data_IF_983455877227
#
_entry.id   IF_983455877227
#
_cell.length_a   1.000
_cell.length_b   1.000
_cell.length_c   1.000
_cell.angle_alpha   90.00
_cell.angle_beta   90.00
_cell.angle_gamma   90.00
#
_symmetry.space_group_name_H-M   'P 1'
#
loop_
_entity.id
_entity.type
_entity.pdbx_description
1 polymer ?
#
# COMPACT_ATOMS: atom_id res chain seq x y z
N UNK A 1 -34.61 -12.86 1.39
CA UNK A 1 -33.62 -12.36 1.36
C UNK A 1 -32.25 -12.87 1.16
N UNK A 2 -31.93 -12.31 -0.37
CA UNK A 2 -30.24 -13.05 -0.98
C UNK A 2 -29.26 -12.44 -0.05
N UNK A 3 -28.30 -13.56 0.58
CA UNK A 3 -26.61 -13.08 1.46
C UNK A 3 -26.32 -12.34 -0.31
N UNK A 4 -26.03 -11.02 0.03
CA UNK A 4 -25.15 -10.24 -1.00
C UNK A 4 -23.46 -11.23 0.08
N UNK A 5 -22.91 -11.51 -0.65
CA UNK A 5 -21.81 -12.26 -0.44
C UNK A 5 -21.09 -11.55 -1.56
N UNK A 6 -20.09 -11.08 -0.82
CA UNK A 6 -18.62 -10.37 -1.54
C UNK A 6 -18.82 -11.85 -2.49
N UNK A 7 -18.32 -11.70 -3.40
CA UNK A 7 -18.04 -13.02 -4.39
C UNK A 7 -16.39 -13.55 -3.44
N UNK A 8 -15.80 -14.36 -3.69
CA UNK A 8 -14.17 -14.82 -3.41
C UNK A 8 -13.48 -14.99 -4.40
N UNK A 9 -13.41 -13.85 -5.09
CA UNK A 9 -12.61 -13.48 -6.16
C UNK A 9 -11.03 -13.03 -5.88
N UNK A 10 -10.08 -14.00 -5.78
CA UNK A 10 -8.86 -12.92 -5.27
C UNK A 10 -8.29 -12.52 -6.29
N UNK A 11 -8.68 -11.48 -6.80
CA UNK A 11 -8.44 -10.57 -8.01
C UNK A 11 -7.00 -9.95 -7.42
N UNK A 12 -6.03 -9.62 -8.69
CA UNK A 12 -4.85 -8.56 -8.34
C UNK A 12 -5.74 -7.02 -8.34
N UNK A 13 -4.64 -6.21 -7.97
CA UNK A 13 -4.99 -4.76 -7.89
C UNK A 13 -5.37 -4.32 -8.86
N UNK A 14 -4.90 -4.73 -10.27
CA UNK A 14 -5.12 -4.04 -11.74
C UNK A 14 -4.13 -3.35 -12.24
N UNK A 15 -4.44 -2.27 -13.34
CA UNK A 15 -3.05 -1.40 -13.27
C UNK A 15 -2.79 -0.35 -11.94
N UNK A 16 -1.40 -0.33 -11.98
CA UNK A 16 -0.44 0.54 -10.88
C UNK A 16 -0.24 1.88 -11.30
N UNK A 17 -0.71 2.57 -12.90
CA UNK A 17 -0.60 3.87 -13.30
C UNK A 17 -1.04 5.19 -12.53
N UNK A 18 -1.99 4.25 -11.66
CA UNK A 18 -2.82 5.55 -10.45
C UNK A 18 -1.77 5.83 -9.49
N UNK A 19 -1.13 4.96 -8.60
CA UNK A 19 0.02 5.05 -7.83
C UNK A 19 0.30 6.65 -8.06
N UNK A 20 0.34 7.50 -6.48
CA UNK A 20 0.70 8.81 -7.05
C UNK A 20 2.58 8.75 -7.08
N UNK A 21 2.77 9.99 -8.07
CA UNK A 21 3.95 9.78 -8.83
C UNK A 21 5.00 10.37 -7.05
N UNK A 22 4.51 11.02 -6.18
CA UNK A 22 4.92 11.36 -4.80
C UNK A 22 4.67 10.70 -3.80
N UNK A 23 4.67 9.55 -4.21
CA UNK A 23 4.54 8.14 -3.52
C UNK A 23 5.85 8.06 -3.14
N UNK A 24 5.94 7.78 -1.27
CA UNK A 24 7.68 8.04 -1.09
C UNK A 24 8.47 6.10 -0.78
N UNK A 25 7.37 5.29 -0.69
CA UNK A 25 7.01 3.86 -1.00
C UNK A 25 6.04 3.34 -1.49
N UNK A 26 6.13 2.18 -2.51
CA UNK A 26 5.33 1.52 -2.85
C UNK A 26 5.67 0.27 -2.76
N UNK A 27 5.12 -0.85 -2.04
CA UNK A 27 5.65 -1.87 -1.74
C UNK A 27 3.92 -3.05 -2.29
N UNK A 28 4.47 -3.56 -3.45
CA UNK A 28 3.00 -5.09 -3.60
C UNK A 28 3.72 -6.54 -2.86
N UNK A 29 2.50 -6.86 -2.60
CA UNK A 29 2.81 -8.30 -1.99
C UNK A 29 1.44 -8.70 -2.35
N UNK A 30 2.43 -10.08 -2.61
CA UNK A 30 1.23 -11.58 -3.26
C UNK A 30 1.31 -12.15 -1.71
N UNK A 31 -0.20 -12.17 -1.75
CA UNK A 31 -0.88 -13.10 -0.69
C UNK A 31 -0.74 -14.27 -0.63
N UNK A 32 -0.64 -14.91 -2.25
CA UNK A 32 -1.07 -16.28 -2.75
C UNK A 32 0.61 -17.01 -3.04
N UNK A 33 1.39 -16.26 -2.74
CA UNK A 33 2.73 -16.49 -3.14
C UNK A 33 2.76 -17.44 -1.16
N UNK A 34 3.28 -18.61 -1.50
CA UNK A 34 3.88 -19.21 -0.71
C UNK A 34 4.89 -18.92 0.62
N UNK A 35 5.75 -18.11 0.22
CA UNK A 35 6.87 -17.64 0.67
C UNK A 35 6.34 -16.09 0.92
N UNK A 36 5.31 -15.37 1.07
CA UNK A 36 5.26 -14.45 1.08
C UNK A 36 5.76 -13.88 2.51
N UNK A 37 5.58 -14.46 3.74
CA UNK A 37 5.39 -14.29 4.95
C UNK A 37 7.36 -14.04 5.68
N UNK A 38 7.62 -15.59 4.93
CA UNK A 38 9.08 -15.54 5.15
C UNK A 38 10.08 -14.24 4.27
N UNK A 39 9.34 -13.64 2.98
CA UNK A 39 9.86 -12.61 2.48
C UNK A 39 9.63 -11.55 3.27
N UNK A 40 8.60 -10.88 3.65
CA UNK A 40 8.23 -9.97 4.99
C UNK A 40 9.28 -9.86 5.92
N UNK A 41 9.67 -11.40 6.63
CA UNK A 41 10.24 -11.26 7.73
C UNK A 41 11.97 -10.59 7.28
N UNK A 42 12.38 -11.29 5.86
CA UNK A 42 13.41 -11.04 5.14
C UNK A 42 13.24 -9.29 4.99
N UNK A 43 12.41 -8.96 3.83
CA UNK A 43 12.55 -7.34 4.15
C UNK A 43 12.64 -6.77 5.37
N UNK A 44 12.18 -7.09 6.68
CA UNK A 44 11.88 -6.29 7.55
C UNK A 44 13.62 -6.48 8.02
N UNK A 45 14.19 -7.53 8.00
CA UNK A 45 15.61 -7.84 8.64
C UNK A 45 16.70 -7.02 7.69
N UNK A 46 16.38 -6.59 6.49
CA UNK A 46 17.28 -6.06 5.35
C UNK A 46 17.40 -4.62 5.46
N UNK A 47 15.66 -4.40 5.69
CA UNK A 47 15.46 -2.56 5.80
C UNK A 47 16.33 -2.13 6.87
N UNK A 48 16.73 -2.96 8.26
CA UNK A 48 17.28 -2.48 9.15
C UNK A 48 18.96 -2.11 8.73
N UNK A 49 19.44 -3.25 7.89
CA UNK A 49 20.94 -3.08 7.57
C UNK A 49 21.25 -2.59 6.29
N UNK A 50 20.59 -2.47 5.30
CA UNK A 50 20.95 -1.86 4.04
C UNK A 50 21.28 -1.02 3.62
N UNK A 51 22.87 -0.40 3.36
CA UNK A 51 23.14 0.53 2.81
C UNK A 51 22.56 1.25 1.91
N UNK A 52 21.89 2.84 2.04
CA UNK A 52 21.25 3.58 1.14
C UNK A 52 19.66 3.68 1.25
N UNK A 53 18.90 2.84 2.03
CA UNK A 53 18.15 2.60 2.32
C UNK A 53 17.32 4.37 2.64
N UNK A 54 16.61 4.81 2.23
CA UNK A 54 15.75 5.99 2.80
C UNK A 54 15.21 5.55 4.14
N UNK A 55 15.18 6.35 5.71
CA UNK A 55 15.26 6.29 6.49
C UNK A 55 13.75 6.19 6.75
N UNK A 56 12.46 6.77 6.34
CA UNK A 56 11.59 6.76 6.16
C UNK A 56 10.82 5.30 5.76
N UNK A 57 11.40 4.85 4.73
CA UNK A 57 11.32 3.63 4.21
C UNK A 57 11.80 2.25 5.03
N UNK A 58 13.04 2.52 5.55
CA UNK A 58 13.46 1.68 6.53
C UNK A 58 12.99 1.11 7.73
N UNK A 59 12.05 2.32 8.32
CA UNK A 59 11.34 2.39 9.37
C UNK A 59 9.98 1.71 8.93
N UNK A 60 9.60 2.13 7.97
CA UNK A 60 7.96 1.33 7.76
C UNK A 60 8.01 0.07 7.13
N UNK A 61 9.02 -0.37 6.78
CA UNK A 61 9.64 -2.00 6.10
C UNK A 61 10.25 -2.61 7.52
N UNK A 62 11.03 -2.40 8.06
CA UNK A 62 11.34 -3.00 9.52
C UNK A 62 10.12 -3.43 10.49
N UNK A 63 9.02 -3.50 10.18
CA UNK A 63 7.48 -3.68 10.88
C UNK A 63 6.80 -3.77 9.42
N UNK A 64 7.12 -4.61 9.00
CA UNK A 64 5.91 -4.95 7.80
C UNK A 64 5.65 -6.33 7.51
N UNK A 65 6.17 -7.42 8.38
CA UNK A 65 5.84 -8.56 8.67
C UNK A 65 5.11 -8.42 10.05
N UNK A 66 4.72 -7.71 11.04
CA UNK A 66 4.00 -7.70 12.20
C UNK A 66 2.69 -6.67 11.23
N UNK A 67 2.83 -5.66 10.43
CA UNK A 67 2.00 -5.05 9.85
C UNK A 67 0.85 -5.94 9.24
N UNK A 68 1.44 -6.97 8.37
CA UNK A 68 1.02 -7.90 7.39
C UNK A 68 0.18 -9.03 8.00
N UNK A 69 0.60 -9.37 9.27
CA UNK A 69 -0.02 -9.94 9.86
C UNK A 69 -1.52 -9.56 10.92
N UNK A 70 -1.19 -8.62 11.15
CA UNK A 70 -2.44 -7.69 11.85
C UNK A 70 -3.68 -7.60 11.11
N UNK A 71 -3.38 -7.16 9.20
CA UNK A 71 -3.85 -6.56 8.42
C UNK A 71 -4.38 -7.76 7.71
N UNK A 72 -3.98 -9.10 7.96
CA UNK A 72 -4.92 -10.27 7.42
C UNK A 72 -5.69 -10.81 8.17
N UNK A 73 -5.73 -10.59 9.55
CA UNK A 73 -6.25 -10.78 10.47
C UNK A 73 -8.17 -10.04 10.42
N UNK A 74 -7.18 -8.97 10.20
CA UNK A 74 -8.30 -7.94 9.83
C UNK A 74 -9.61 -8.10 8.62
N UNK A 75 -8.40 -8.94 7.28
CA UNK A 75 -9.34 -9.05 6.08
C UNK A 75 -10.47 -10.09 6.32
N UNK A 76 -9.14 -11.34 6.83
CA UNK A 76 -10.28 -12.69 7.37
C UNK A 76 -11.35 -11.88 8.32
N UNK A 77 -11.47 -11.45 9.49
CA UNK A 77 -12.30 -11.18 9.82
C UNK A 77 -13.74 -10.41 9.13
N UNK A 78 -13.33 -9.49 8.33
CA UNK A 78 -14.19 -9.15 7.48
C UNK A 78 -14.26 -10.26 5.86
N UNK A 79 -14.08 -11.15 5.88
CA UNK A 79 -14.24 -12.06 5.09
C UNK A 79 -13.02 -11.85 3.75
N UNK A 80 -12.70 -10.93 3.69
CA UNK A 80 -11.93 -10.39 2.40
C UNK A 80 -10.44 -11.39 2.25
N UNK A 81 -10.31 -11.88 0.82
CA UNK A 81 -9.44 -12.67 0.87
C UNK A 81 -8.75 -12.00 -0.73
N UNK A 82 -8.12 -10.82 -0.55
CA UNK A 82 -7.40 -10.12 -1.69
C UNK A 82 -6.15 -11.25 -2.13
N UNK A 83 -5.63 -11.22 -3.39
CA UNK A 83 -4.57 -11.66 -4.15
C UNK A 83 -3.05 -11.14 -3.52
N UNK A 84 -3.62 -9.69 -3.86
CA UNK A 84 -2.27 -8.60 -3.43
C UNK A 84 -2.61 -7.19 -2.40
N UNK A 85 -2.05 -7.07 -2.05
CA UNK A 85 -1.70 -5.89 -0.94
C UNK A 85 -0.50 -5.00 -1.40
N UNK A 86 -0.99 -3.91 -1.51
CA UNK A 86 -0.42 -2.73 -1.75
C UNK A 86 -0.13 -1.87 -0.15
N UNK A 87 1.20 -1.87 0.38
CA UNK A 87 2.00 -0.29 0.74
C UNK A 87 2.29 0.82 0.29
N UNK A 88 1.27 1.79 0.45
CA UNK A 88 2.42 2.59 0.53
C UNK A 88 2.30 4.03 1.38
N UNK A 89 3.40 4.70 1.25
CA UNK A 89 3.79 6.08 2.32
C UNK A 89 3.63 7.14 1.54
N UNK A 90 2.51 7.95 2.31
CA UNK A 90 2.47 9.17 1.53
C UNK A 90 4.20 10.05 1.90
N UNK A 91 3.98 11.22 0.99
CA UNK A 91 4.70 12.28 1.37
C UNK A 91 5.64 13.05 2.77
N UNK A 92 4.46 12.39 3.67
CA UNK A 92 4.60 12.75 4.96
C UNK A 92 5.03 11.80 5.82
N UNK A 93 4.93 10.67 4.87
CA UNK A 93 5.31 9.03 5.65
C UNK A 93 4.04 8.39 6.38
N UNK A 94 3.01 9.02 5.99
CA UNK A 94 1.55 8.28 6.21
C UNK A 94 1.57 6.67 5.88
N UNK A 95 1.06 5.59 6.36
CA UNK A 95 1.05 4.05 5.94
C UNK A 95 -0.02 3.70 5.23
N UNK A 96 -0.60 3.66 4.10
CA UNK A 96 -1.56 3.23 3.85
C UNK A 96 -1.77 2.04 3.30
N UNK A 97 -2.66 1.25 3.16
CA UNK A 97 -2.59 -0.46 2.86
C UNK A 97 -3.96 -0.26 2.01
N UNK A 98 -3.52 -1.00 0.47
CA UNK A 98 -4.68 -0.81 0.18
C UNK A 98 -4.98 -2.54 -0.74
N UNK A 99 -6.25 -2.84 -1.06
CA UNK A 99 -6.82 -4.15 -1.96
C UNK A 99 -7.70 -3.56 -3.04
N UNK A 100 -8.11 -4.58 -3.55
CA UNK A 100 -9.09 -4.70 -4.49
C UNK A 100 -9.91 -5.39 -3.97
N UNK A 101 -11.23 -5.35 -3.68
CA UNK A 101 -12.53 -5.98 -3.08
C UNK A 101 -13.68 -5.60 -4.29
N UNK A 102 -13.58 -6.54 -5.01
CA UNK A 102 -15.01 -6.75 -6.17
C UNK A 102 -16.31 -6.99 -5.49
N UNK A 103 -16.93 -6.30 -4.71
CA UNK A 103 -17.99 -6.59 -4.23
C UNK A 103 -18.94 -4.74 -4.45
N UNK A 104 -20.44 -4.89 -4.51
CA UNK A 104 -21.10 -3.96 -4.38
C UNK A 104 -21.03 -2.96 -3.33
N UNK A 105 -20.59 -1.43 -3.39
CA UNK A 105 -20.61 -0.45 -2.26
C UNK A 105 -21.10 -1.03 -1.06
N UNK A 106 -22.55 -0.91 -1.31
CA UNK A 106 -23.01 -0.94 0.03
C UNK A 106 -23.06 -2.19 0.64
N UNK A 107 -23.37 -3.62 0.18
CA UNK A 107 -22.77 -4.70 0.64
C UNK A 107 -21.13 -4.89 1.09
N UNK A 108 -20.49 -4.14 0.66
CA UNK A 108 -19.07 -4.14 1.40
C UNK A 108 -18.98 -2.76 2.47
N UNK A 109 -19.63 -2.71 2.51
CA UNK A 109 -19.77 -1.32 3.42
C UNK A 109 -20.54 -1.96 4.76
N UNK A 110 -21.43 -2.69 4.56
CA UNK A 110 -22.39 -3.91 5.62
C UNK A 110 -21.32 -4.75 6.36
N UNK A 111 -20.57 -5.05 5.31
CA UNK A 111 -19.82 -5.98 5.91
C UNK A 111 -18.82 -5.33 7.14
N UNK A 112 -17.94 -4.47 6.46
CA UNK A 112 -16.60 -3.77 7.20
C UNK A 112 -17.37 -2.89 8.65
N UNK A 113 -18.70 -2.39 8.44
CA UNK A 113 -19.08 -2.07 9.51
C UNK A 113 -19.54 -3.21 10.76
N UNK A 114 -20.04 -4.30 10.29
CA UNK A 114 -20.08 -5.52 11.09
C UNK A 114 -18.89 -6.49 11.54
N UNK A 115 -17.97 -5.87 11.03
CA UNK A 115 -16.86 -6.60 11.04
C UNK A 115 -15.67 -5.75 11.76
N UNK A 116 -15.68 -4.74 11.55
CA UNK A 116 -14.68 -3.63 12.17
C UNK A 116 -15.27 -2.68 12.97
N UNK A 117 -16.57 -2.59 13.13
CA UNK A 117 -17.05 -1.49 13.90
C UNK A 117 -17.10 -0.01 13.71
N UNK A 118 -17.04 -0.09 12.11
CA UNK A 118 -16.98 1.22 11.31
C UNK A 118 -18.48 1.71 10.64
N UNK A 119 -18.39 3.01 10.90
CA UNK A 119 -19.59 3.95 10.18
C UNK A 119 -19.06 4.45 9.09
N UNK A 120 -19.69 4.51 7.88
CA UNK A 120 -19.78 4.70 6.46
C UNK A 120 -20.19 6.17 7.02
N UNK A 121 -19.63 6.93 6.08
CA UNK A 121 -20.15 8.16 5.98
C UNK A 121 -19.96 8.92 4.43
N UNK A 122 -20.74 9.79 3.53
CA UNK A 122 -20.30 10.34 2.29
C UNK A 122 -20.06 11.99 2.67
N UNK A 123 -18.62 11.93 2.57
CA UNK A 123 -18.04 13.53 2.77
C UNK A 123 -17.94 14.09 1.45
N UNK A 124 -17.81 15.58 1.48
CA UNK A 124 -17.43 16.08 -0.09
C UNK A 124 -16.27 15.38 -0.63
N UNK A 125 -15.36 14.84 -0.28
CA UNK A 125 -14.27 14.25 -1.08
C UNK A 125 -14.66 12.56 -1.56
N UNK A 126 -15.94 11.80 -0.92
CA UNK A 126 -16.33 10.89 -1.37
C UNK A 126 -16.78 9.57 -0.28
N UNK A 127 -16.87 8.60 -0.32
CA UNK A 127 -17.40 7.63 0.83
C UNK A 127 -16.34 7.55 1.33
N UNK A 128 -16.26 7.30 3.04
CA UNK A 128 -15.23 6.65 3.66
C UNK A 128 -16.07 6.43 5.09
N UNK A 129 -15.62 5.17 5.50
CA UNK A 129 -16.12 4.94 7.07
C UNK A 129 -14.76 4.96 8.12
N UNK A 130 -15.56 5.58 8.95
CA UNK A 130 -14.25 6.06 10.51
C UNK A 130 -14.73 5.11 11.62
N UNK A 131 -14.08 4.36 12.44
CA UNK A 131 -13.71 3.89 13.53
C UNK A 131 -14.81 4.48 14.57
N UNK A 132 -16.20 3.46 15.15
CA UNK A 132 -16.61 3.35 16.61
C UNK A 132 -15.20 3.59 17.59
N UNK A 133 -14.87 4.90 18.13
CA UNK A 133 -14.17 4.72 19.08
C UNK A 133 -14.51 3.41 20.35
N UNK A 134 -15.28 3.02 20.49
CA UNK A 134 -15.72 1.83 21.29
C UNK A 134 -15.66 0.21 21.45
N UNK A 135 -15.25 0.35 19.83
CA UNK A 135 -15.00 -0.83 18.77
C UNK A 135 -13.53 -1.72 18.66
N UNK A 136 -12.79 -0.39 18.66
CA UNK A 136 -11.64 -0.63 18.83
C UNK A 136 -11.02 -1.17 17.35
N UNK A 137 -10.88 -0.94 16.50
CA UNK A 137 -10.81 -0.83 14.77
C UNK A 137 -9.73 0.72 14.69
N UNK A 138 -8.61 0.88 14.75
CA UNK A 138 -7.90 1.78 14.41
C UNK A 138 -7.37 2.50 12.79
N UNK A 139 -8.35 2.29 12.07
CA UNK A 139 -8.25 2.86 11.23
C UNK A 139 -9.62 3.62 10.04
N UNK A 140 -9.50 4.65 9.49
CA UNK A 140 -10.01 4.81 8.56
C UNK A 140 -10.24 3.97 7.46
N UNK A 141 -11.45 3.77 6.79
CA UNK A 141 -11.82 3.28 5.49
C UNK A 141 -11.85 4.40 4.59
N UNK A 142 -10.72 4.29 3.67
CA UNK A 142 -11.19 5.04 2.32
C UNK A 142 -12.12 4.06 0.85
N UNK A 143 -12.94 4.76 0.46
CA UNK A 143 -13.36 3.70 -0.78
C UNK A 143 -12.89 4.28 -2.17
N UNK A 144 -12.62 3.75 -2.98
CA UNK A 144 -11.98 4.45 -4.31
C UNK A 144 -12.43 3.67 -5.11
N UNK A 145 -12.21 4.25 -6.24
CA UNK A 145 -12.64 3.88 -7.72
C UNK A 145 -11.97 2.31 -8.07
N UNK A 146 -12.27 1.85 -8.73
CA UNK A 146 -11.85 0.34 -9.32
C UNK A 146 -12.07 -1.03 -8.31
N UNK A 147 -12.76 -0.32 -7.45
CA UNK A 147 -13.00 -1.17 -5.91
C UNK A 147 -11.71 -1.56 -5.27
N UNK A 148 -11.16 -0.22 -5.30
CA UNK A 148 -9.89 -0.34 -4.04
C UNK A 148 -10.65 0.32 -2.62
N UNK A 149 -10.04 -0.21 -1.86
CA UNK A 149 -10.39 -0.53 -0.47
C UNK A 149 -8.98 0.36 -0.12
N UNK A 150 -8.79 1.63 0.43
CA UNK A 150 -7.57 1.94 1.51
C UNK A 150 -8.08 2.17 3.15
N UNK A 151 -7.08 1.28 3.67
CA UNK A 151 -6.83 1.53 4.99
C UNK A 151 -5.81 2.69 5.41
N UNK A 152 -6.38 3.26 6.63
CA UNK A 152 -5.40 4.34 6.72
C UNK A 152 -5.74 4.99 8.06
N UNK A 153 -4.92 6.21 8.89
CA UNK A 153 -4.43 6.21 10.05
C UNK A 153 -5.89 6.81 10.52
N UNK A 154 -6.71 6.76 11.55
CA UNK A 154 -7.93 7.38 11.88
C UNK A 154 -7.44 9.08 11.70
N UNK A 155 -8.40 9.68 11.25
CA UNK A 155 -8.78 11.26 10.69
C UNK A 155 -7.83 11.43 9.57
N UNK A 156 -7.12 10.50 8.56
CA UNK A 156 -6.75 11.15 7.71
C UNK A 156 -7.64 10.43 6.53
N UNK A 157 -8.57 9.46 6.87
CA UNK A 157 -9.19 9.36 5.74
C UNK A 157 -9.38 10.41 3.83
N UNK A 158 -9.90 11.62 4.39
CA UNK A 158 -10.71 12.73 3.46
C UNK A 158 -9.09 13.55 2.61
N UNK A 159 -8.23 13.84 3.53
CA UNK A 159 -6.41 14.12 3.30
C UNK A 159 -5.65 12.89 1.76
N UNK A 160 -5.94 11.51 2.56
CA UNK A 160 -5.01 10.09 1.67
C UNK A 160 -6.11 10.70 0.61
N UNK A 161 -7.66 10.34 0.75
CA UNK A 161 -8.35 10.30 -0.64
C UNK A 161 -7.95 11.20 -1.65
N UNK A 162 -7.74 12.23 -1.08
CA UNK A 162 -7.46 13.67 -2.05
C UNK A 162 -6.08 13.06 -2.40
N UNK A 163 -5.10 12.89 -1.82
CA UNK A 163 -3.68 12.23 -2.31
C UNK A 163 -4.13 11.04 -3.59
N UNK A 164 -4.79 10.40 -3.51
CA UNK A 164 -4.73 8.66 -3.97
C UNK A 164 -5.39 8.94 -5.43
N UNK A 165 -6.59 10.25 -5.30
CA UNK A 165 -7.41 10.39 -6.12
C UNK A 165 -6.74 11.60 -6.89
N UNK A 166 -6.28 12.87 -6.34
CA UNK A 166 -5.98 13.93 -6.50
C UNK A 166 -4.64 13.19 -8.50
N UNK A 167 -4.99 14.06 -9.66
CA UNK A 167 -4.24 13.90 -10.82
C UNK A 167 -2.68 15.22 -10.13
N UNK A 168 -2.12 14.13 -10.10
CA UNK A 168 -0.46 14.23 -9.59
C UNK A 168 0.08 15.00 -10.84
N UNK A 169 -0.82 16.18 -11.41
CA UNK A 169 0.44 17.05 -11.94
C UNK A 169 1.54 17.64 -11.07
N UNK A 170 2.35 17.49 -11.51
CA UNK A 170 3.49 18.20 -10.42
C UNK A 170 3.75 19.17 -11.18
N UNK A 171 3.67 20.48 -9.49
CA UNK A 171 3.94 21.66 -9.75
C UNK A 171 5.12 21.78 -10.87
N UNK A 172 4.95 22.38 -11.66
CA UNK A 172 6.68 22.50 -13.02
C UNK A 172 7.29 23.87 -12.77
N UNK A 173 8.45 23.21 -12.68
CA UNK A 173 9.53 24.29 -12.46
C UNK A 173 10.54 23.45 -12.62
N UNK A 174 11.10 22.57 -14.38
CA UNK A 174 12.10 22.06 -15.06
C UNK A 174 12.45 21.18 -15.07
N UNK A 175 12.89 20.94 -16.11
CA UNK A 175 12.89 19.09 -16.99
C UNK A 175 12.42 17.81 -16.91
N UNK A 176 11.20 17.96 -17.01
CA UNK A 176 10.38 16.25 -17.81
C UNK A 176 10.71 15.83 -18.88
N UNK A 177 11.87 15.23 -18.73
CA UNK A 177 11.99 13.93 -19.30
C UNK A 177 11.00 12.74 -18.14
N UNK A 178 10.42 12.46 -19.08
CA UNK A 178 9.23 11.43 -18.52
C UNK A 178 9.76 10.54 -17.08
N UNK A 179 9.62 11.02 -15.88
CA UNK A 179 10.25 10.16 -14.57
C UNK A 179 8.91 9.40 -14.39
N UNK A 180 9.65 8.26 -14.43
CA UNK A 180 8.73 6.83 -14.55
C UNK A 180 8.33 7.33 -13.31
N UNK A 181 6.82 6.79 -13.05
CA UNK A 181 5.93 6.99 -11.73
C UNK A 181 6.46 5.62 -10.88
N UNK A 182 6.04 5.64 -9.87
CA UNK A 182 6.54 4.15 -9.12
C UNK A 182 5.60 3.37 -9.40
N UNK A 183 4.06 3.08 -9.77
CA UNK A 183 3.14 2.12 -10.54
C UNK A 183 3.55 1.78 -11.29
N UNK A 184 4.50 2.67 -12.86
CA UNK A 184 5.60 1.97 -13.63
C UNK A 184 6.49 1.51 -13.25
N UNK A 185 7.69 1.79 -12.60
CA UNK A 185 8.36 0.97 -12.19
C UNK A 185 8.00 -0.30 -11.56
N UNK A 186 6.87 -0.53 -10.65
CA UNK A 186 6.56 -1.51 -9.84
C UNK A 186 6.14 -2.04 -10.93
N UNK A 187 5.24 -2.10 -11.96
CA UNK A 187 5.18 -3.21 -12.63
C UNK A 187 5.82 -3.86 -13.89
N UNK A 188 6.97 -2.88 -13.79
CA UNK A 188 7.96 -3.73 -14.91
C UNK A 188 9.33 -4.32 -13.86
N UNK A 189 9.02 -4.57 -12.44
CA UNK A 189 9.74 -5.42 -11.66
C UNK A 189 9.60 -6.93 -12.31
N UNK A 190 10.24 -7.64 -12.00
CA UNK A 190 10.53 -8.77 -12.73
C UNK A 190 9.41 -9.68 -11.18
N UNK A 191 8.38 -10.61 -11.31
CA UNK A 191 7.48 -11.22 -10.29
C UNK A 191 8.38 -11.41 -8.61
N UNK A 192 7.96 -11.25 -7.97
CA UNK A 192 8.47 -11.72 -7.00
C UNK A 192 7.49 -11.65 -5.56
N UNK A 193 7.42 -12.08 -4.32
CA UNK A 193 6.39 -12.70 -3.17
C UNK A 193 6.28 -10.54 -2.77
N UNK A 194 7.39 -9.98 -2.78
CA UNK A 194 7.00 -8.77 -2.34
C UNK A 194 8.56 -7.72 -3.40
N UNK A 195 7.72 -7.23 -4.11
CA UNK A 195 8.17 -5.89 -4.90
C UNK A 195 8.40 -4.31 -4.51
N UNK A 196 9.38 -4.04 -4.54
CA UNK A 196 8.76 -2.50 -3.90
C UNK A 196 9.56 -1.26 -4.60
N UNK A 197 9.01 -0.22 -4.52
CA UNK A 197 9.73 1.19 -5.13
C UNK A 197 10.08 1.98 -4.11
N UNK A 198 11.36 2.82 -3.73
CA UNK A 198 11.45 3.85 -2.67
C UNK A 198 11.97 5.01 -3.59
N UNK A 199 11.02 5.73 -3.57
CA UNK A 199 11.57 7.24 -3.66
C UNK A 199 12.01 7.93 -2.35
N UNK A 200 13.40 8.62 -2.82
CA UNK A 200 14.36 9.04 -1.67
C UNK A 200 15.24 9.06 -1.63
N UNK A 201 16.49 9.94 -0.72
CA UNK A 201 18.10 9.67 -0.76
C UNK A 201 17.73 9.26 0.30
N UNK A 202 18.81 8.05 0.83
CA UNK A 202 19.74 6.95 1.81
C UNK A 202 20.55 8.15 2.25
N UNK A 203 20.41 8.13 3.38
CA UNK A 203 21.71 8.97 4.58
C UNK A 203 23.14 8.55 4.04
N UNK A 204 23.40 7.16 3.77
CA UNK A 204 24.68 7.05 3.75
C UNK A 204 25.22 6.71 2.57
N UNK A 205 24.30 6.70 1.30
CA UNK A 205 24.77 6.25 0.19
C UNK A 205 24.95 8.08 -0.41
N UNK A 206 26.05 8.57 -0.97
CA UNK A 206 26.98 9.75 -1.64
C UNK A 206 25.96 9.93 -2.74
N UNK A 207 24.72 9.50 -3.31
CA UNK A 207 24.44 9.52 -4.19
C UNK A 207 23.92 10.57 -4.50
N UNK A 208 23.95 11.86 -5.46
CA UNK A 208 23.18 12.43 -6.44
C UNK A 208 21.78 11.92 -6.43
N UNK A 209 20.48 13.04 -6.18
CA UNK A 209 19.42 12.88 -6.50
C UNK A 209 19.39 12.01 -8.10
N UNK A 210 18.77 11.02 -8.32
CA UNK A 210 17.44 10.98 -9.40
C UNK A 210 16.58 9.61 -9.38
N UNK A 211 17.13 9.11 -9.23
CA UNK A 211 16.26 7.50 -9.25
C UNK A 211 15.60 6.91 -8.74
N UNK A 212 14.43 5.85 -8.09
CA UNK A 212 13.75 5.25 -7.67
C UNK A 212 14.42 4.27 -7.62
N UNK A 213 15.42 3.73 -5.96
CA UNK A 213 15.19 2.11 -5.91
C UNK A 213 14.03 1.74 -5.88
N UNK A 214 14.78 0.16 -6.00
CA UNK A 214 13.96 -1.02 -6.41
C UNK A 214 13.73 -2.52 -6.04
N UNK A 215 13.26 -2.94 -5.24
CA UNK A 215 13.31 -4.21 -4.15
C UNK A 215 12.54 -5.22 -4.93
N UNK A 216 12.97 -6.12 -4.62
CA UNK A 216 12.14 -7.29 -4.68
C UNK A 216 13.03 -8.73 -3.93
N UNK A 217 11.71 -8.69 -2.63
CA UNK A 217 12.20 -10.16 -1.95
C UNK A 217 11.55 -11.36 -1.82
N UNK A 218 12.52 -12.59 -1.59
CA UNK A 218 11.85 -13.59 -1.30
C UNK A 218 12.32 -14.45 -0.05
N UNK A 219 11.69 -15.49 0.60
CA UNK A 219 11.91 -15.77 1.84
C UNK A 219 13.20 -15.87 2.22
N UNK A 220 14.61 -16.16 1.60
CA UNK A 220 15.99 -15.90 1.65
C UNK A 220 16.86 -14.81 1.35
N UNK A 221 16.60 -14.36 0.41
CA UNK A 221 16.80 -13.15 -0.08
C UNK A 221 15.77 -11.47 -0.22
N UNK A 222 16.79 -10.59 -0.36
CA UNK A 222 16.40 -9.47 -0.40
C UNK A 222 17.39 -9.00 -1.63
N UNK A 223 16.68 -8.41 -3.00
CA UNK A 223 18.04 -7.52 -3.89
C UNK A 223 17.36 -6.42 -4.43
N UNK A 224 18.34 -5.24 -3.55
CA UNK A 224 17.89 -4.14 -3.90
C UNK A 224 18.91 -3.73 -5.20
N UNK A 225 18.58 -3.47 -6.34
CA UNK A 225 19.00 -3.07 -7.60
C UNK A 225 20.16 -1.97 -7.46
N UNK A 226 21.08 -2.71 -7.75
CA UNK A 226 22.42 -1.64 -7.69
C UNK A 226 22.20 -0.07 -8.00
N UNK A 227 22.55 0.40 -7.11
CA UNK A 227 22.86 2.19 -7.12
C UNK A 227 24.38 2.00 -8.48
N UNK A 228 23.82 2.97 -9.60
CA UNK A 228 25.43 2.93 -10.55
C UNK A 228 26.35 2.89 -10.13
N UNK A 229 27.00 2.10 -10.48
CA UNK A 229 28.57 1.74 -10.34
C UNK A 229 29.57 3.18 -9.75
#
# INVERSE_FOLDING_TARGET
MSKQTCPEVQDPLGDLEWIPADARVAALFDLGDPGVDEAAAELARASATAPGMPVVAALGLGFVGTQLQILRRQLRDAALTPRELLLLHDPAGAVVWLVRVRCDLAALQAVLARAWGVTSRTTAAGPLAEPDPARGFPHDVVFLADDRLALVPAGAGGKVRRWLEGQAGPPDLGDRRRRETPGQALARLEPAPIRVVLAGRGLLAGDAASAPRTLRAWPDRVALDAAPP
#
